data_IF_240833692896
#
_entry.id   IF_240833692896
#
_cell.length_a   1.000
_cell.length_b   1.000
_cell.length_c   1.000
_cell.angle_alpha   90.00
_cell.angle_beta   90.00
_cell.angle_gamma   90.00
#
_symmetry.space_group_name_H-M   'P 1'
#
loop_
_entity.id
_entity.type
_entity.pdbx_description
1 polymer ?
#
# COMPACT_ATOMS: atom_id res chain seq x y z
N UNK A 1 9.11 26.39 -8.89
CA UNK A 1 7.58 25.91 -7.91
C UNK A 1 6.50 25.01 -7.82
N UNK A 2 7.94 23.79 -7.52
CA UNK A 2 7.44 22.24 -7.48
C UNK A 2 7.49 22.11 -5.82
N UNK A 3 8.08 22.15 -5.22
CA UNK A 3 7.93 21.30 -3.65
C UNK A 3 6.63 20.80 -3.30
N UNK A 4 5.77 21.66 -3.61
CA UNK A 4 4.49 21.55 -2.66
C UNK A 4 3.85 20.04 -3.10
N UNK A 5 4.48 19.14 -4.59
CA UNK A 5 4.06 17.79 -4.82
C UNK A 5 4.84 16.68 -4.31
N UNK A 6 6.01 16.60 -4.07
CA UNK A 6 7.14 16.08 -3.72
C UNK A 6 6.73 15.52 -2.07
N UNK A 7 6.38 16.84 -0.96
CA UNK A 7 6.25 16.32 -0.08
C UNK A 7 4.73 15.78 0.29
N UNK A 8 4.10 16.17 -0.58
CA UNK A 8 2.47 15.85 -0.52
C UNK A 8 2.16 14.15 -1.09
N UNK A 9 3.45 13.82 -2.04
CA UNK A 9 3.30 12.39 -2.84
C UNK A 9 3.94 11.38 -1.97
N UNK A 10 5.01 11.96 -0.74
CA UNK A 10 5.89 11.30 0.48
C UNK A 10 4.80 10.85 1.14
N UNK A 11 4.23 11.87 1.78
CA UNK A 11 3.15 11.64 2.59
C UNK A 11 1.86 10.58 2.26
N UNK A 12 1.54 10.61 1.16
CA UNK A 12 0.55 9.79 0.88
C UNK A 12 1.43 8.64 0.62
N UNK A 13 2.31 8.68 -0.08
CA UNK A 13 3.02 6.96 -0.19
C UNK A 13 3.31 6.39 1.71
N UNK A 14 3.45 7.04 2.52
CA UNK A 14 3.51 6.75 3.72
C UNK A 14 1.97 6.53 4.15
N UNK A 15 0.92 7.28 4.15
CA UNK A 15 -0.72 6.46 4.40
C UNK A 15 -0.61 5.09 4.27
N UNK A 16 -0.17 5.38 2.76
CA UNK A 16 -0.35 3.96 2.00
C UNK A 16 0.15 2.99 2.35
N UNK A 17 1.36 2.94 2.92
CA UNK A 17 2.40 1.94 3.46
C UNK A 17 1.68 1.67 5.02
N UNK A 18 1.41 2.81 5.52
CA UNK A 18 0.57 2.11 7.14
C UNK A 18 -0.97 1.24 6.46
N UNK A 19 -1.68 1.68 5.77
CA UNK A 19 -2.66 0.76 4.99
C UNK A 19 -2.74 -0.44 4.43
N UNK A 20 -1.45 -0.40 4.16
CA UNK A 20 -0.72 -2.08 3.69
C UNK A 20 -0.28 -2.82 4.86
N UNK A 21 0.11 -2.42 5.63
CA UNK A 21 0.46 -3.25 7.19
C UNK A 21 -0.19 -3.32 7.53
N UNK A 22 -1.44 -2.71 8.07
CA UNK A 22 -2.73 -3.27 8.76
C UNK A 22 -3.57 -3.95 7.65
N UNK A 23 -3.65 -4.10 6.34
CA UNK A 23 -4.34 -5.19 5.69
C UNK A 23 -3.25 -6.74 5.82
N UNK A 24 -2.08 -6.29 5.87
CA UNK A 24 -1.72 -7.62 6.35
C UNK A 24 -1.29 -7.93 7.72
N UNK A 25 -1.65 -7.41 8.69
CA UNK A 25 -2.21 -7.87 10.10
C UNK A 25 -3.41 -8.36 10.24
N UNK A 26 -4.29 -7.52 9.42
CA UNK A 26 -5.58 -7.85 9.24
C UNK A 26 -5.80 -9.49 8.36
N UNK A 27 -5.11 -9.53 7.62
CA UNK A 27 -5.05 -11.04 6.29
C UNK A 27 -4.43 -12.05 7.30
N UNK A 28 -3.53 -11.95 8.31
CA UNK A 28 -2.80 -12.69 9.27
C UNK A 28 -3.86 -13.18 10.36
N UNK A 29 -4.35 -12.42 10.87
CA UNK A 29 -5.39 -12.55 11.81
C UNK A 29 -6.51 -13.49 11.67
N UNK A 30 -7.05 -13.07 10.19
CA UNK A 30 -8.71 -13.48 9.67
C UNK A 30 -7.76 -15.19 9.15
N UNK A 31 -6.60 -15.05 8.53
CA UNK A 31 -5.93 -16.73 8.59
C UNK A 31 -6.17 -17.61 8.92
N UNK A 32 -5.99 -17.45 10.80
CA UNK A 32 -5.49 -17.98 11.84
C UNK A 32 -6.50 -18.69 12.06
N UNK A 33 -7.91 -17.83 11.72
CA UNK A 33 -9.55 -18.10 12.85
C UNK A 33 -9.80 -18.91 11.73
N UNK A 34 -10.56 -20.22 13.43
CA UNK A 34 -11.07 -21.10 12.40
C UNK A 34 -12.72 -20.47 11.91
N UNK A 35 -12.96 -21.67 10.71
CA UNK A 35 -14.42 -20.84 9.83
C UNK A 35 -13.65 -19.83 9.28
N UNK A 36 -12.70 -19.25 8.95
CA UNK A 36 -11.83 -18.53 8.02
C UNK A 36 -12.72 -17.94 6.57
N UNK A 37 -12.99 -16.63 6.42
CA UNK A 37 -14.18 -16.41 5.33
C UNK A 37 -12.82 -16.62 3.89
N UNK A 38 -13.15 -17.14 2.86
CA UNK A 38 -11.87 -17.61 1.61
C UNK A 38 -12.45 -15.95 0.75
N UNK A 39 -13.34 -15.58 0.64
CA UNK A 39 -13.85 -14.84 0.19
C UNK A 39 -13.18 -13.32 0.43
N UNK A 40 -13.78 -13.27 1.89
CA UNK A 40 -13.20 -12.01 2.26
C UNK A 40 -11.13 -11.77 2.77
N UNK A 41 -11.14 -12.81 2.87
CA UNK A 41 -9.40 -12.72 3.16
C UNK A 41 -8.74 -13.13 1.13
N UNK A 42 -9.33 -13.50 0.18
CA UNK A 42 -8.93 -13.00 -1.16
C UNK A 42 -9.33 -11.71 -1.35
N UNK A 43 -10.50 -10.88 -0.73
CA UNK A 43 -10.92 -9.53 -1.37
C UNK A 43 -9.62 -8.49 -0.40
N UNK A 44 -9.26 -8.78 0.50
CA UNK A 44 -8.20 -8.29 1.68
C UNK A 44 -6.97 -8.35 1.00
N UNK A 45 -5.97 -9.83 0.35
CA UNK A 45 -5.03 -9.87 -0.78
C UNK A 45 -4.86 -8.91 -1.69
N UNK A 46 -6.41 -9.03 -2.50
CA UNK A 46 -6.69 -8.20 -4.05
C UNK A 46 -6.01 -6.62 -3.17
N UNK A 47 -6.98 -5.95 -2.55
CA UNK A 47 -6.88 -4.76 -1.81
C UNK A 47 -4.99 -4.51 -1.82
N UNK A 48 -4.32 -5.56 -0.96
CA UNK A 48 -3.06 -5.38 -0.15
C UNK A 48 -2.56 -5.55 -1.72
N UNK A 49 -2.83 -6.22 -2.41
CA UNK A 49 -1.79 -5.96 -4.07
C UNK A 49 -1.82 -4.71 -4.56
N UNK A 50 -3.28 -4.15 -4.72
CA UNK A 50 -3.49 -2.79 -5.43
C UNK A 50 -2.70 -1.75 -4.84
N UNK A 51 -2.70 -1.52 -3.65
CA UNK A 51 -1.81 -0.82 -2.63
C UNK A 51 -0.48 -0.78 -3.22
N UNK A 52 0.12 -2.08 -2.50
CA UNK A 52 1.83 -2.26 -3.47
C UNK A 52 1.86 -1.71 -4.37
N UNK A 53 1.00 -1.99 -5.82
CA UNK A 53 1.13 -1.31 -7.53
C UNK A 53 1.16 0.12 -6.84
N UNK A 54 0.24 0.92 -6.11
CA UNK A 54 0.43 2.25 -6.45
C UNK A 54 1.09 2.84 -5.44
N UNK A 55 1.63 2.42 -4.79
CA UNK A 55 2.48 2.48 -4.22
C UNK A 55 4.00 2.57 -5.23
N UNK A 56 4.27 1.64 -5.46
CA UNK A 56 5.21 1.48 -6.30
C UNK A 56 5.02 2.52 -7.74
N UNK A 57 3.89 2.95 -8.21
CA UNK A 57 3.71 3.90 -9.17
C UNK A 57 3.95 5.39 -8.88
N UNK A 58 3.72 4.98 -7.47
CA UNK A 58 3.88 6.86 -6.96
C UNK A 58 5.11 6.68 -6.55
N UNK A 59 6.27 6.13 -6.12
CA UNK A 59 7.75 5.98 -5.76
C UNK A 59 8.73 6.25 -7.49
N UNK A 60 7.93 5.45 -8.75
CA UNK A 60 8.67 5.81 -9.90
C UNK A 60 8.29 6.89 -10.19
N UNK A 61 7.30 7.64 -9.78
CA UNK A 61 7.43 9.16 -9.93
C UNK A 61 8.24 9.97 -9.20
N UNK A 62 8.37 9.69 -8.29
CA UNK A 62 9.66 10.57 -7.50
C UNK A 62 11.06 10.28 -7.24
N UNK A 63 11.55 8.68 -8.04
CA UNK A 63 12.60 8.14 -8.80
C UNK A 63 12.77 9.19 -10.36
N UNK A 64 11.91 10.19 -10.73
CA UNK A 64 13.04 10.59 -12.14
C UNK A 64 13.59 12.01 -11.70
N UNK A 65 13.99 11.97 -10.55
CA UNK A 65 14.96 13.00 -9.98
C UNK A 65 16.23 12.80 -9.62
N UNK A 66 16.15 11.02 -8.90
CA UNK A 66 17.15 10.51 -8.43
C UNK A 66 18.42 10.03 -9.22
N UNK A 67 18.05 9.92 -10.50
CA UNK A 67 19.26 9.84 -11.44
C UNK A 67 19.50 10.20 -12.62
N UNK A 68 20.35 11.91 -12.08
CA UNK A 68 20.74 12.73 -12.85
C UNK A 68 22.23 13.37 -11.99
#
# INVERSE_FOLDING_TARGET
>A
MDYENIADLQARITAMKIEHRDLDAAIAAMAFSPGADQLQLTRLKRRKLQLKDSIARLESRLIPDLDA
#
